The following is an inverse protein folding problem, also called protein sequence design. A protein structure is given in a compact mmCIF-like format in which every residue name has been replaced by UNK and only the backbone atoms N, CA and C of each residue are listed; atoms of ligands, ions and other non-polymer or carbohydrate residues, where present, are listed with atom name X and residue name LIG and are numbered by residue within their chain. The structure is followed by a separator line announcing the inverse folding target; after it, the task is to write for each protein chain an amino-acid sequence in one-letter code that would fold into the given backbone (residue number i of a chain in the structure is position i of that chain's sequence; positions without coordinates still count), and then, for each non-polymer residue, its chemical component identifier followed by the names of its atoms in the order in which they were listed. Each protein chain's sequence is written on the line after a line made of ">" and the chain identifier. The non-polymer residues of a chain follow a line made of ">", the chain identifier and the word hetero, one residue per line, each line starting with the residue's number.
data_IF_600285107776
#
_entry.id   IF_600285107776
#
_cell.length_a   1.000
_cell.length_b   1.000
_cell.length_c   1.000
_cell.angle_alpha   90.00
_cell.angle_beta   90.00
_cell.angle_gamma   90.00
#
_symmetry.space_group_name_H-M   'P 1'
#
loop_
_entity.id
_entity.type
_entity.pdbx_description
1 polymer ?
#
# COMPACT_ATOMS: atom_id res chain seq x y z
N UNK A 1 6.15 -2.20 9.16
CA UNK A 1 4.76 -3.15 9.41
C UNK A 1 4.63 -3.58 10.56
N UNK A 2 3.51 -3.28 11.16
CA UNK A 2 3.70 -3.65 12.38
C UNK A 2 3.59 -5.79 12.57
N UNK A 3 3.81 -6.39 13.74
CA UNK A 3 3.97 -7.88 13.82
C UNK A 3 2.56 -8.83 13.19
N UNK A 4 0.76 -7.82 13.69
CA UNK A 4 0.30 -8.10 13.49
C UNK A 4 -0.49 -7.40 12.01
N UNK A 5 0.21 -7.29 11.22
CA UNK A 5 -0.14 -6.84 9.42
C UNK A 5 -0.39 -7.46 8.70
N UNK A 6 -2.05 -6.60 8.35
CA UNK A 6 -2.60 -7.57 7.50
C UNK A 6 -2.84 -7.04 6.01
N UNK A 7 -2.80 -7.11 4.61
CA UNK A 7 -3.35 -6.78 3.69
C UNK A 7 -4.52 -7.05 3.18
N UNK A 8 -5.42 -6.51 2.61
CA UNK A 8 -7.08 -7.14 1.89
C UNK A 8 -6.51 -6.75 0.36
N UNK A 9 -5.70 -7.56 -0.40
CA UNK A 9 -5.97 -7.17 -1.84
C UNK A 9 -7.59 -6.74 -2.56
N UNK A 10 -7.10 -6.61 -4.27
CA UNK A 10 -8.72 -5.51 -4.47
C UNK A 10 -9.40 -7.43 -4.88
N UNK A 11 -8.66 -8.26 -5.13
CA UNK A 11 -8.83 -9.89 -5.27
C UNK A 11 -9.82 -10.58 -3.99
N UNK A 12 -9.72 -9.47 -2.33
CA UNK A 12 -10.07 -10.38 -1.57
C UNK A 12 -9.35 -11.26 -0.89
N UNK A 13 -7.54 -11.19 -1.43
CA UNK A 13 -6.55 -11.84 -0.52
C UNK A 13 -6.64 -11.40 0.59
N UNK A 14 -6.20 -12.14 2.02
CA UNK A 14 -5.84 -11.49 3.09
C UNK A 14 -4.35 -12.55 3.04
N UNK A 15 -3.55 -11.27 3.31
CA UNK A 15 -1.88 -11.53 3.49
C UNK A 15 -1.62 -10.88 4.29
N UNK A 16 -0.69 -11.81 5.13
CA UNK A 16 0.03 -11.44 6.31
C UNK A 16 1.61 -10.73 5.76
N UNK A 17 1.75 -10.32 7.11
CA UNK A 17 3.19 -9.01 7.01
C UNK A 17 4.22 -10.38 6.39
N UNK A 18 4.73 -11.55 6.66
CA UNK A 18 5.61 -12.14 6.29
C UNK A 18 5.25 -12.27 4.75
N UNK A 19 4.10 -12.86 4.31
CA UNK A 19 3.60 -12.74 3.13
C UNK A 19 4.07 -11.84 2.23
N UNK A 20 3.56 -10.51 2.96
CA UNK A 20 3.50 -8.76 1.90
C UNK A 20 5.26 -9.15 1.52
N UNK A 21 5.76 -8.84 2.48
CA UNK A 21 7.27 -9.07 2.77
C UNK A 21 7.90 -9.73 1.61
N UNK A 22 7.91 -10.62 1.53
CA UNK A 22 8.37 -12.18 0.57
C UNK A 22 7.94 -11.50 -0.86
N UNK A 23 6.76 -11.35 -1.07
CA UNK A 23 6.24 -11.04 -2.34
C UNK A 23 6.97 -9.47 -2.68
N UNK A 24 7.34 -8.41 -2.00
CA UNK A 24 8.02 -6.91 -2.10
C UNK A 24 9.61 -7.79 -2.46
N UNK A 25 10.28 -8.40 -1.72
CA UNK A 25 11.48 -9.23 -2.01
C UNK A 25 11.61 -9.98 -3.30
N UNK A 26 10.72 -11.01 -3.85
CA UNK A 26 10.48 -11.65 -4.74
C UNK A 26 10.33 -10.51 -6.10
N UNK A 27 9.33 -9.75 -5.68
CA UNK A 27 9.29 -9.05 -7.04
C UNK A 27 10.49 -7.68 -7.05
N UNK A 28 11.19 -7.73 -6.29
CA UNK A 28 12.28 -6.27 -6.15
C UNK A 28 13.14 -6.75 -7.38
N UNK A 29 13.26 -5.15 -8.75
CA UNK A 29 14.03 -5.58 -9.39
C UNK A 29 13.85 -6.07 -11.01
N UNK A 30 12.52 -6.72 -10.83
CA UNK A 30 11.87 -7.87 -11.67
C UNK A 30 11.66 -7.26 -12.96
N UNK A 31 11.05 -5.58 -13.19
CA UNK A 31 10.50 -4.41 -13.87
C UNK A 31 11.56 -3.60 -14.78
N UNK A 32 12.84 -4.43 -14.35
CA UNK A 32 14.20 -3.14 -14.59
C UNK A 32 14.62 -3.22 -15.50
N UNK A 33 14.06 -4.17 -16.46
CA UNK A 33 14.39 -4.27 -18.38
C UNK A 33 13.19 -4.01 -19.14
N UNK A 34 11.77 -2.99 -18.36
CA UNK A 34 10.59 -2.97 -19.20
C UNK A 34 11.60 -1.64 -19.34
N UNK A 35 11.11 -1.29 -21.26
CA UNK A 35 11.05 -0.35 -21.59
C UNK A 35 10.71 0.86 -21.31
N UNK A 36 9.37 0.95 -20.34
CA UNK A 36 8.77 1.78 -19.76
C UNK A 36 9.17 1.38 -18.64
N UNK A 37 9.31 2.53 -17.97
CA UNK A 37 9.86 2.01 -16.51
C UNK A 37 8.57 2.00 -15.46
N UNK A 38 8.27 1.26 -14.27
CA UNK A 38 7.88 0.84 -13.00
C UNK A 38 7.69 2.39 -12.47
N UNK A 39 6.18 3.15 -12.68
CA UNK A 39 6.16 4.23 -12.08
C UNK A 39 5.18 3.82 -10.14
N UNK A 40 5.23 4.02 -9.40
CA UNK A 40 4.14 4.48 -8.42
C UNK A 40 3.52 5.65 -7.32
N UNK A 41 2.55 6.19 -7.57
CA UNK A 41 2.31 7.14 -6.75
C UNK A 41 0.78 7.51 -6.10
N UNK A 42 1.11 8.22 -5.28
CA UNK A 42 -0.21 8.26 -4.42
C UNK A 42 -0.36 9.62 -4.49
N UNK A 43 -2.17 9.86 -4.48
CA UNK A 43 -2.79 11.01 -4.54
C UNK A 43 -4.38 10.95 -4.06
N UNK A 44 -4.98 12.38 -3.46
CA UNK A 44 -6.49 12.47 -3.03
C UNK A 44 -6.20 11.80 -1.46
N UNK A 45 -5.05 11.52 -0.69
CA UNK A 45 -5.12 11.48 0.86
C UNK A 45 -5.91 12.40 1.45
N UNK A 46 -6.81 11.27 2.09
CA UNK A 46 -7.41 12.03 3.24
C UNK A 46 -7.77 11.26 4.77
N UNK A 47 -7.32 12.01 5.53
CA UNK A 47 -7.41 11.64 7.26
C UNK A 47 -9.15 11.29 7.35
N UNK A 48 -9.54 10.31 7.96
CA UNK A 48 -10.69 9.66 7.97
C UNK A 48 -11.16 9.61 9.35
N UNK A 49 -9.74 9.22 10.09
CA UNK A 49 -9.76 9.13 11.65
C UNK A 49 -8.45 9.39 12.09
N UNK A 50 -8.39 10.20 13.32
CA UNK A 50 -7.52 10.49 13.91
C UNK A 50 -7.80 9.83 15.94
N UNK A 51 -7.40 9.01 16.23
CA UNK A 51 -7.77 8.18 17.53
C UNK A 51 -6.68 8.01 18.76
N UNK A 52 -6.53 8.31 20.26
CA UNK A 52 -5.22 8.28 20.52
C UNK A 52 -4.01 7.71 19.65
N UNK A 53 -3.69 6.85 19.64
CA UNK A 53 -2.53 6.53 18.88
C UNK A 53 -2.82 5.89 17.24
N UNK A 54 -3.56 5.74 16.63
CA UNK A 54 -4.38 5.37 15.39
C UNK A 54 -5.09 6.55 14.27
N UNK A 55 -4.49 6.09 13.37
CA UNK A 55 -4.62 7.46 12.07
C UNK A 55 -5.18 6.51 10.78
N UNK A 56 -6.17 6.38 10.75
CA UNK A 56 -7.12 5.82 9.46
C UNK A 56 -6.57 6.67 8.12
N UNK A 57 -5.86 6.34 7.17
CA UNK A 57 -6.09 7.47 5.79
C UNK A 57 -6.79 6.52 4.86
N UNK A 58 -7.64 7.20 3.92
CA UNK A 58 -7.67 6.88 2.84
C UNK A 58 -7.02 7.40 1.77
N UNK A 59 -6.43 6.88 0.35
CA UNK A 59 -5.60 7.78 -0.57
C UNK A 59 -6.02 6.67 -1.63
N UNK A 60 -5.60 7.26 -3.02
CA UNK A 60 -5.76 6.44 -4.05
C UNK A 60 -4.15 5.87 -4.57
N UNK A 61 -3.57 4.71 -4.81
CA UNK A 61 -2.57 4.30 -5.37
C UNK A 61 -2.59 4.28 -6.70
N UNK A 62 -1.38 4.78 -7.35
CA UNK A 62 -1.75 4.71 -8.97
C UNK A 62 -0.51 4.23 -9.33
N UNK A 63 -0.45 3.17 -10.35
CA UNK A 63 0.97 1.79 -11.05
C UNK A 63 0.74 2.28 -12.50
N UNK A 64 1.97 2.65 -12.91
CA UNK A 64 2.27 2.47 -14.12
C UNK A 64 3.14 1.29 -14.93
N UNK A 65 2.60 0.06 -15.34
CA UNK A 65 3.43 -0.95 -15.67
C UNK A 65 3.42 -1.62 -16.91
N UNK A 66 4.58 -1.55 -17.71
CA UNK A 66 4.99 -1.46 -18.86
C UNK A 66 3.97 -1.07 -19.69
N UNK A 67 3.90 0.73 -19.12
CA UNK A 67 3.16 1.45 -20.24
C UNK A 67 1.62 0.94 -19.62
N UNK A 68 0.89 0.04 -18.75
CA UNK A 68 -0.64 -0.08 -18.40
C UNK A 68 -0.80 0.77 -17.16
N UNK A 69 -1.34 1.62 -16.88
CA UNK A 69 -1.79 2.24 -15.54
C UNK A 69 -3.24 1.20 -15.06
N UNK A 70 -3.18 1.27 -13.75
CA UNK A 70 -3.92 0.88 -12.77
C UNK A 70 -3.87 1.43 -11.90
N UNK A 71 -5.09 1.50 -10.86
CA UNK A 71 -5.58 2.64 -9.28
C UNK A 71 -5.99 1.58 -8.72
N UNK A 72 -5.81 1.71 -7.34
CA UNK A 72 -6.86 1.04 -6.43
C UNK A 72 -6.96 2.35 -5.59
N UNK A 73 -8.18 2.11 -4.99
CA UNK A 73 -8.27 2.79 -3.59
C UNK A 73 -7.96 2.00 -2.55
N UNK A 74 -7.36 2.57 -1.55
CA UNK A 74 -6.87 2.16 -0.30
C UNK A 74 -7.15 2.92 0.83
N UNK A 75 -7.63 2.19 2.35
CA UNK A 75 -8.10 2.19 3.38
C UNK A 75 -6.89 1.64 4.54
N UNK A 76 -5.69 2.41 4.87
CA UNK A 76 -4.83 2.07 5.44
C UNK A 76 -4.72 2.59 6.80
N UNK A 77 -4.59 1.61 7.93
CA UNK A 77 -4.46 1.84 9.25
C UNK A 77 -2.88 2.06 9.74
N UNK A 78 -2.44 3.15 10.24
CA UNK A 78 -1.26 3.24 10.82
C UNK A 78 -1.41 3.47 12.51
N UNK A 79 0.03 3.38 13.06
CA UNK A 79 -0.15 3.39 14.56
C UNK A 79 1.26 4.32 15.29
N UNK A 80 0.80 4.94 15.66
CA UNK A 80 2.21 5.85 16.39
C UNK A 80 2.85 4.53 16.94
N UNK A 81 4.49 4.71 16.48
CA UNK A 81 5.68 4.12 16.73
C UNK A 81 6.84 4.88 16.87
N UNK A 82 7.57 5.47 17.72
CA UNK A 82 8.45 6.74 18.01
C UNK A 82 9.85 6.18 17.44
N UNK A 83 10.41 4.80 16.89
CA UNK A 83 11.27 4.37 16.84
C UNK A 83 11.19 3.90 15.22
N UNK A 84 10.43 4.42 14.26
CA UNK A 84 10.22 3.68 12.84
C UNK A 84 10.33 4.90 12.04
N UNK A 85 10.86 5.02 10.12
CA UNK A 85 10.53 5.55 9.96
C UNK A 85 9.46 6.27 9.71
N UNK A 86 9.50 7.60 9.81
CA UNK A 86 8.05 8.84 9.87
C UNK A 86 7.54 8.55 11.17
N UNK A 87 7.93 8.06 12.25
CA UNK A 87 7.14 7.45 13.67
C UNK A 87 6.12 6.82 13.62
N UNK A 88 5.54 6.01 12.62
CA UNK A 88 4.25 5.22 12.66
C UNK A 88 4.73 3.89 11.88
N UNK A 89 3.83 2.54 11.99
CA UNK A 89 4.20 1.17 11.29
C UNK A 89 2.77 1.90 10.78
N UNK A 90 2.35 0.90 9.99
CA UNK A 90 1.03 0.11 9.17
C UNK A 90 0.70 -1.09 9.83
N UNK A 91 -0.33 -1.05 10.05
CA UNK A 91 -1.53 -2.12 10.93
C UNK A 91 -2.47 -3.07 9.82
N UNK A 92 -2.83 -2.17 9.22
CA UNK A 92 -4.10 -2.98 8.10
C UNK A 92 -3.97 -1.86 6.93
N UNK A 93 -4.29 -2.66 5.86
CA UNK A 93 -4.42 -1.56 4.52
C UNK A 93 -5.51 -2.80 3.91
N UNK A 94 -6.65 -2.10 3.41
CA UNK A 94 -7.48 -2.62 2.34
C UNK A 94 -7.82 -2.02 1.19
N UNK A 95 -7.96 -2.57 0.40
CA UNK A 95 -7.64 -2.22 -1.41
C UNK A 95 -8.91 -2.38 -2.18
N UNK A 96 -9.40 -1.59 -2.83
CA UNK A 96 -10.06 -2.02 -4.17
C UNK A 96 -9.84 -1.36 -5.26
N UNK A 97 -9.59 -2.35 -6.66
CA UNK A 97 -9.60 -1.71 -7.29
C UNK A 97 -10.48 -0.63 -7.86
N UNK A 98 -9.84 0.25 -8.44
CA UNK A 98 -11.15 1.74 -9.40
C UNK A 98 -10.20 1.67 -10.72
N UNK A 99 -10.91 2.26 -11.49
CA UNK A 99 -10.87 2.93 -12.91
C UNK A 99 -9.92 3.66 -13.32
N UNK A 100 -8.65 3.26 -14.07
CA UNK A 100 -7.85 4.08 -14.24
C UNK A 100 -8.25 4.30 -15.84
N UNK A 101 -8.39 6.02 -16.31
CA UNK A 101 -8.91 6.49 -17.24
C UNK A 101 -7.63 6.49 -18.30
#
# INVERSE_FOLDING_TARGET
>A
MSEEFMLISPTGQVSSREQVIAQIQNGYGSRKTDEIPYRLWVQNIECRLLEGNLCLVIYEEWGEVAGKINARLSSALFRKKDKTINGVEWVHVHEVSIPAE
#
